data_IF_946701289130
#
_entry.id   IF_946701289130
#
_cell.length_a   1.000
_cell.length_b   1.000
_cell.length_c   1.000
_cell.angle_alpha   90.00
_cell.angle_beta   90.00
_cell.angle_gamma   90.00
#
_symmetry.space_group_name_H-M   'P 1'
#
loop_
_entity.id
_entity.type
_entity.pdbx_description
1 polymer ?
#
# COMPACT_ATOMS: atom_id res chain seq x y z
N UNK A 1 -6.63 2.55 28.38
CA UNK A 1 -7.07 1.55 26.88
C UNK A 1 -6.67 1.62 25.70
N UNK A 2 -6.95 1.10 24.41
CA UNK A 2 -6.09 0.80 23.72
C UNK A 2 -6.78 1.54 22.59
N UNK A 3 -6.77 2.71 22.11
CA UNK A 3 -7.91 2.64 20.93
C UNK A 3 -6.99 2.27 19.46
N UNK A 4 -5.94 2.60 19.12
CA UNK A 4 -5.70 2.06 17.93
C UNK A 4 -5.20 0.65 18.01
N UNK A 5 -6.15 -0.67 17.99
CA UNK A 5 -6.24 -2.01 17.76
C UNK A 5 -6.14 -2.36 16.34
N UNK A 6 -5.04 -1.57 15.71
CA UNK A 6 -4.67 -2.27 14.23
C UNK A 6 -3.70 -3.28 14.17
N UNK A 7 -4.24 -4.61 13.78
CA UNK A 7 -2.74 -5.73 14.19
C UNK A 7 -1.94 -5.34 12.39
N UNK A 8 -1.09 -5.53 12.40
CA UNK A 8 -0.92 -5.70 10.75
C UNK A 8 0.19 -7.18 10.96
N UNK A 9 -0.32 -7.82 9.86
CA UNK A 9 0.43 -9.47 9.74
C UNK A 9 0.55 -9.44 8.51
N UNK A 10 1.25 -10.63 8.02
CA UNK A 10 1.31 -10.91 6.80
C UNK A 10 -0.06 -11.04 6.39
N UNK A 11 -0.41 -10.87 4.67
CA UNK A 11 -1.75 -11.58 4.35
C UNK A 11 -1.58 -13.33 3.94
N UNK A 12 -2.73 -13.62 3.81
CA UNK A 12 -2.48 -15.16 3.58
C UNK A 12 -3.71 -15.01 2.23
N UNK A 13 -3.51 -16.36 1.50
CA UNK A 13 -4.66 -16.51 0.76
C UNK A 13 -6.19 -16.81 1.51
N UNK A 14 -5.96 -16.91 2.95
CA UNK A 14 -7.37 -17.00 3.17
C UNK A 14 -8.16 -15.77 3.70
N UNK A 15 -7.31 -14.70 3.21
CA UNK A 15 -7.85 -13.32 3.40
C UNK A 15 -8.15 -12.64 1.80
N UNK A 16 -8.03 -13.42 0.50
CA UNK A 16 -8.39 -13.12 -0.19
C UNK A 16 -10.05 -12.45 -0.78
N UNK A 17 -10.66 -13.35 -0.53
CA UNK A 17 -12.36 -12.92 -0.34
C UNK A 17 -12.39 -11.49 0.34
N UNK A 18 -12.16 -10.85 1.32
CA UNK A 18 -11.88 -9.38 1.86
C UNK A 18 -11.21 -8.59 0.91
N UNK A 19 -10.34 -8.77 0.99
CA UNK A 19 -9.05 -8.25 -0.13
C UNK A 19 -9.56 -7.68 -1.87
N UNK A 20 -10.59 -8.59 -1.73
CA UNK A 20 -11.18 -8.63 -2.96
C UNK A 20 -12.54 -7.64 -3.09
N UNK A 21 -13.25 -7.52 -2.15
CA UNK A 21 -14.11 -6.62 -1.70
C UNK A 21 -14.26 -5.16 -1.07
N UNK A 22 -12.15 -5.22 -0.36
CA UNK A 22 -12.30 -4.11 -0.44
C UNK A 22 -11.44 -3.24 -1.73
N UNK A 23 -10.73 -3.91 -2.65
CA UNK A 23 -9.94 -3.82 -3.82
C UNK A 23 -11.25 -3.61 -5.08
N UNK A 24 -12.29 -3.96 -5.21
CA UNK A 24 -13.46 -3.70 -5.82
C UNK A 24 -14.23 -2.30 -5.73
N UNK A 25 -13.84 -2.53 -4.24
CA UNK A 25 -14.99 -0.94 -3.92
C UNK A 25 -13.75 0.53 -3.71
N UNK A 26 -12.96 -0.22 -4.03
CA UNK A 26 -11.56 0.91 -3.92
C UNK A 26 -10.99 1.47 -5.09
N UNK A 27 -11.08 0.54 -6.48
CA UNK A 27 -10.39 0.56 -7.72
C UNK A 27 -11.48 0.71 -8.73
N UNK A 28 -11.23 1.48 -9.93
CA UNK A 28 -12.18 1.13 -11.00
C UNK A 28 -11.77 0.40 -12.00
N UNK A 29 -10.61 -0.14 -11.60
CA UNK A 29 -9.50 -1.15 -12.27
C UNK A 29 -9.16 -2.51 -11.18
N UNK A 30 -9.96 -3.05 -10.51
CA UNK A 30 -9.36 -3.77 -9.43
C UNK A 30 -8.63 -5.23 -9.79
N UNK A 31 -7.67 -5.24 -9.07
CA UNK A 31 -6.71 -6.75 -9.48
C UNK A 31 -7.76 -7.75 -9.24
N UNK A 32 -7.27 -8.48 -9.75
CA UNK A 32 -8.40 -10.55 -9.29
C UNK A 32 -7.43 -10.85 -8.44
N UNK A 33 -8.42 -11.99 -8.40
CA UNK A 33 -7.91 -12.83 -7.32
C UNK A 33 -6.87 -14.12 -7.95
N UNK A 34 -6.63 -13.43 -9.28
CA UNK A 34 -5.76 -14.74 -9.83
C UNK A 34 -4.06 -13.82 -9.64
N UNK A 35 -4.22 -12.41 -9.63
CA UNK A 35 -3.17 -11.60 -9.92
C UNK A 35 -2.99 -11.86 -8.23
N UNK A 36 -3.77 -11.32 -7.32
CA UNK A 36 -3.53 -11.49 -5.87
C UNK A 36 -2.86 -12.70 -5.62
N UNK A 37 -2.84 -13.98 -5.66
CA UNK A 37 -2.38 -15.16 -5.70
C UNK A 37 -1.16 -15.55 -6.65
N UNK A 38 -0.81 -14.56 -7.46
CA UNK A 38 0.54 -14.80 -8.22
C UNK A 38 1.38 -14.08 -7.49
N UNK A 39 0.79 -12.49 -7.24
CA UNK A 39 1.77 -12.37 -6.49
C UNK A 39 1.78 -12.25 -4.75
N UNK A 40 0.90 -13.28 -4.01
CA UNK A 40 1.53 -13.74 -3.10
C UNK A 40 2.49 -15.06 -3.00
N UNK A 41 2.33 -15.64 -3.94
CA UNK A 41 3.65 -16.18 -4.09
C UNK A 41 5.35 -16.16 -4.92
N UNK A 42 5.18 -14.60 -5.24
CA UNK A 42 6.39 -14.11 -5.93
C UNK A 42 7.54 -14.04 -4.69
N UNK A 43 8.36 -14.00 -4.49
CA UNK A 43 9.52 -13.84 -3.39
C UNK A 43 9.80 -12.58 -3.78
N UNK A 44 9.34 -12.05 -4.63
CA UNK A 44 10.09 -10.36 -4.30
C UNK A 44 8.71 -9.54 -3.65
N UNK A 45 7.72 -9.88 -3.69
CA UNK A 45 6.77 -9.94 -3.16
C UNK A 45 6.56 -9.73 -1.77
N UNK A 46 5.62 -8.61 -0.73
CA UNK A 46 5.42 -8.64 0.75
C UNK A 46 4.36 -7.80 0.67
N UNK A 47 3.25 -8.66 1.51
CA UNK A 47 2.16 -8.45 1.47
C UNK A 47 1.49 -8.06 2.55
N UNK A 48 0.95 -7.60 3.24
CA UNK A 48 0.33 -6.96 4.78
C UNK A 48 -1.52 -7.07 4.77
N UNK A 49 -1.49 -7.22 5.67
CA UNK A 49 -3.42 -7.07 5.93
C UNK A 49 -2.93 -6.69 7.08
N UNK A 50 -3.65 -5.68 7.74
CA UNK A 50 -3.99 -5.01 8.81
C UNK A 50 -5.56 -5.35 9.03
N UNK A 51 -5.82 -6.17 10.63
CA UNK A 51 -7.29 -5.75 11.24
C UNK A 51 -7.61 -5.29 12.36
N UNK A 52 -8.96 -4.74 12.72
CA UNK A 52 -9.65 -4.08 13.10
C UNK A 52 -10.53 -4.76 14.10
N UNK A 53 -10.59 -4.99 15.50
CA UNK A 53 -11.74 -5.32 16.04
C UNK A 53 -11.52 -7.41 15.77
N UNK A 54 -10.87 -7.42 15.05
CA UNK A 54 -10.80 -8.46 14.30
C UNK A 54 -11.12 -8.79 13.03
N UNK A 55 -11.36 -8.16 12.13
CA UNK A 55 -11.80 -7.76 10.68
C UNK A 55 -10.77 -7.45 10.30
N UNK A 56 -10.75 -8.46 9.14
CA UNK A 56 -9.72 -7.31 7.88
C UNK A 56 -10.05 -5.84 7.48
N UNK A 57 -9.04 -4.73 7.70
CA UNK A 57 -9.84 -3.65 7.45
C UNK A 57 -9.11 -2.74 6.37
N UNK A 58 -7.85 -3.04 6.16
CA UNK A 58 -6.80 -2.84 4.91
C UNK A 58 -5.82 -3.66 4.20
N UNK A 59 -5.46 -3.27 3.60
CA UNK A 59 -3.71 -4.37 2.73
C UNK A 59 -3.12 -3.33 2.21
N UNK A 60 -1.79 -3.93 2.18
CA UNK A 60 -0.81 -2.73 1.11
C UNK A 60 0.45 -4.06 0.93
N UNK A 61 0.63 -4.24 0.20
CA UNK A 61 1.81 -4.84 -0.67
C UNK A 61 2.83 -3.45 -1.44
N UNK A 62 4.47 -4.51 -1.44
CA UNK A 62 4.95 -3.96 -1.67
C UNK A 62 6.01 -5.33 -2.53
N UNK A 63 6.87 -4.55 -3.57
CA UNK A 63 8.27 -5.45 -3.96
C UNK A 63 9.25 -4.98 -4.14
N UNK A 64 10.04 -5.44 -3.38
CA UNK A 64 11.76 -5.73 -3.37
C UNK A 64 12.81 -6.09 -4.26
N UNK A 65 13.48 -5.36 -4.88
CA UNK A 65 14.58 -5.88 -6.19
C UNK A 65 15.66 -5.56 -5.95
N UNK A 66 16.64 -5.89 -5.05
CA UNK A 66 17.76 -5.78 -4.40
C UNK A 66 17.90 -4.72 -3.45
N UNK A 67 18.20 -3.42 -3.50
CA UNK A 67 17.98 -2.58 -2.74
C UNK A 67 17.09 -1.51 -3.01
N UNK A 68 15.95 -2.10 -4.10
CA UNK A 68 15.31 -1.06 -4.54
C UNK A 68 13.59 -1.34 -4.26
N UNK A 69 12.59 -0.65 -3.43
CA UNK A 69 11.66 -1.00 -3.14
C UNK A 69 10.66 -0.22 -3.93
N UNK A 70 9.26 -1.12 -4.28
CA UNK A 70 8.34 -0.17 -4.66
C UNK A 70 7.13 -0.50 -4.06
N UNK A 71 5.95 0.58 -3.75
CA UNK A 71 4.81 0.23 -3.04
C UNK A 71 4.17 -0.37 -4.20
N UNK A 72 2.94 -1.55 -4.36
CA UNK A 72 2.60 -2.06 -5.22
C UNK A 72 0.88 -0.95 -5.53
N UNK A 73 0.44 -1.26 -3.70
CA UNK A 73 -0.55 -0.94 -3.59
C UNK A 73 -1.00 -0.44 -2.11
N UNK A 74 -2.06 -0.09 -1.80
CA UNK A 74 -2.06 0.57 -0.56
C UNK A 74 -3.88 0.52 -0.28
N UNK A 75 -4.53 -0.35 0.23
CA UNK A 75 -5.96 0.57 0.14
C UNK A 75 -6.69 -0.01 1.48
N UNK A 76 -7.59 0.68 2.54
CA UNK A 76 -8.62 0.42 3.37
C UNK A 76 -9.93 0.31 2.79
N UNK A 77 -11.02 -0.31 3.86
CA UNK A 77 -12.38 -0.69 3.58
C UNK A 77 -12.94 1.00 3.65
N UNK A 78 -13.78 1.48 2.72
CA UNK A 78 -13.84 3.09 3.10
C UNK A 78 -15.18 3.24 4.09
N UNK A 79 -15.63 2.04 4.80
CA UNK A 79 -16.21 2.82 5.74
C UNK A 79 -15.18 2.58 7.41
N UNK A 80 -13.94 2.21 7.19
CA UNK A 80 -12.93 2.05 8.26
C UNK A 80 -11.81 3.37 7.69
N UNK A 81 -11.98 4.20 7.18
CA UNK A 81 -11.20 4.96 6.89
C UNK A 81 -11.06 6.38 8.11
N UNK A 82 -9.62 7.20 8.35
CA UNK A 82 -9.67 7.56 9.45
C UNK A 82 -9.31 6.58 10.96
N UNK A 83 -9.00 5.69 10.76
CA UNK A 83 -8.82 4.78 11.83
C UNK A 83 -7.66 4.40 11.76
N UNK A 84 -6.19 5.39 11.16
CA UNK A 84 -4.98 4.82 11.35
C UNK A 84 -4.53 3.23 10.64
N UNK A 85 -5.62 3.00 10.16
CA UNK A 85 -5.15 1.59 9.24
C UNK A 85 -3.93 1.78 8.34
N UNK A 86 -4.12 2.94 6.99
CA UNK A 86 -3.31 3.02 6.09
C UNK A 86 -1.94 3.64 6.76
N UNK A 87 -2.09 4.06 7.57
CA UNK A 87 -0.64 4.40 8.62
C UNK A 87 0.02 3.34 9.55
N UNK A 88 -0.85 2.37 9.16
CA UNK A 88 -0.09 1.09 10.04
C UNK A 88 0.18 0.40 9.19
N UNK A 89 -0.10 0.21 7.94
CA UNK A 89 0.41 -0.51 7.04
C UNK A 89 1.68 0.32 6.51
N UNK A 90 1.68 1.24 5.90
CA UNK A 90 2.67 2.36 5.51
C UNK A 90 3.88 2.00 6.80
N UNK A 91 3.72 1.85 8.32
CA UNK A 91 4.96 1.65 9.06
C UNK A 91 5.33 0.41 9.01
N UNK A 92 4.69 -0.71 8.74
CA UNK A 92 4.79 -1.81 8.63
C UNK A 92 5.58 -2.02 7.17
N UNK A 93 5.35 -1.24 6.57
CA UNK A 93 6.40 -1.17 5.12
C UNK A 93 7.27 -0.40 5.68
N UNK A 94 7.86 0.17 5.68
CA UNK A 94 9.22 0.79 6.41
C UNK A 94 10.13 0.12 7.22
N UNK A 95 9.23 -0.68 8.40
CA UNK A 95 9.93 -1.40 8.62
C UNK A 95 10.48 -2.66 8.04
N UNK A 96 9.69 -3.18 6.98
CA UNK A 96 10.30 -4.09 6.49
C UNK A 96 11.55 -3.62 5.25
N UNK A 97 11.14 -2.40 5.00
CA UNK A 97 12.49 -1.61 3.93
C UNK A 97 13.76 -1.74 4.58
N UNK A 98 13.87 -0.87 5.97
CA UNK A 98 14.94 -0.90 7.00
C UNK A 98 15.71 -2.13 7.15
N UNK A 99 14.64 -3.30 7.64
CA UNK A 99 15.34 -4.30 8.02
C UNK A 99 16.11 -5.19 6.39
N UNK A 100 15.63 -4.71 5.15
CA UNK A 100 15.72 -5.30 3.71
C UNK A 100 17.16 -4.58 3.51
N UNK A 101 17.10 -3.49 4.10
CA UNK A 101 18.37 -2.56 3.73
C UNK A 101 18.09 -1.63 2.58
N UNK A 102 17.17 -1.64 1.88
CA UNK A 102 16.00 -0.78 0.91
C UNK A 102 16.75 0.66 0.88
N UNK A 103 17.26 0.83 -0.30
CA UNK A 103 17.80 1.92 -0.51
C UNK A 103 16.53 3.18 -0.33
N UNK A 104 15.51 2.54 -0.55
CA UNK A 104 14.37 3.82 -1.31
C UNK A 104 13.03 3.00 -0.89
N UNK A 105 12.05 3.36 -0.64
CA UNK A 105 10.46 2.99 -0.90
C UNK A 105 10.22 4.12 -2.19
N UNK A 106 9.24 3.52 -3.20
CA UNK A 106 9.17 4.29 -4.53
C UNK A 106 7.48 3.96 -4.45
N UNK A 107 6.45 4.82 -4.93
CA UNK A 107 4.91 4.63 -5.57
C UNK A 107 4.41 5.57 -6.49
N UNK A 108 3.92 5.20 -7.04
CA UNK A 108 2.66 6.38 -8.20
C UNK A 108 1.43 6.44 -7.58
N UNK A 109 1.34 7.87 -7.18
CA UNK A 109 -0.35 7.99 -6.74
C UNK A 109 -0.94 8.73 -7.74
N UNK A 110 -2.43 8.69 -7.46
CA UNK A 110 -3.01 9.94 -8.72
C UNK A 110 -2.95 11.41 -8.52
N UNK A 111 -2.92 11.71 -8.76
CA UNK A 111 -2.17 13.46 -9.31
C UNK A 111 -3.46 14.28 -8.06
N UNK A 112 -4.77 13.80 -8.25
CA UNK A 112 -5.69 14.60 -7.67
C UNK A 112 -6.30 13.81 -6.45
N UNK A 113 -4.84 12.59 -5.34
CA UNK A 113 -5.34 12.02 -4.64
C UNK A 113 -4.56 12.84 -3.23
N UNK A 114 -5.47 13.80 -2.73
CA UNK A 114 -4.79 14.50 -1.85
C UNK A 114 -4.95 14.12 -0.42
N UNK A 115 -6.00 13.18 -0.30
CA UNK A 115 -5.44 12.40 1.35
C UNK A 115 -4.13 11.94 0.96
N UNK A 116 -4.29 10.79 0.01
CA UNK A 116 -3.22 9.71 -0.04
C UNK A 116 -1.99 10.78 -0.25
N UNK A 117 -1.85 11.79 -0.97
CA UNK A 117 -0.67 12.39 -0.98
C UNK A 117 -0.19 13.04 0.29
N UNK A 118 -1.14 13.39 0.73
CA UNK A 118 -0.96 14.00 2.31
C UNK A 118 -0.36 12.50 3.26
N UNK A 119 -0.69 11.61 2.89
CA UNK A 119 -0.06 10.54 4.06
C UNK A 119 1.29 10.45 3.95
N UNK A 120 1.65 10.12 2.62
CA UNK A 120 3.01 9.81 2.15
C UNK A 120 4.05 10.72 2.39
N UNK A 121 3.44 12.18 2.37
CA UNK A 121 4.17 13.52 2.77
C UNK A 121 3.99 13.55 4.34
N UNK A 122 3.23 13.30 4.83
CA UNK A 122 3.55 13.05 6.21
C UNK A 122 4.86 11.91 6.98
N UNK A 123 4.40 11.16 5.89
CA UNK A 123 5.69 9.78 5.82
C UNK A 123 7.09 9.96 5.67
N UNK A 124 7.14 11.16 4.87
CA UNK A 124 8.46 11.78 4.51
C UNK A 124 8.27 11.41 3.02
N UNK A 125 7.72 10.77 2.11
CA UNK A 125 7.81 10.45 0.93
C UNK A 125 7.97 12.25 0.59
N UNK A 126 8.52 12.21 -0.99
CA UNK A 126 8.41 13.47 -1.44
C UNK A 126 8.49 13.56 -2.96
N UNK A 127 7.58 14.18 -3.67
CA UNK A 127 7.48 14.26 -5.28
C UNK A 127 8.64 14.31 -5.76
N UNK A 128 9.15 13.43 -7.24
CA UNK A 128 10.43 13.35 -7.13
C UNK A 128 9.83 13.57 -9.30
N UNK A 129 8.89 13.36 -9.16
CA UNK A 129 8.28 13.92 -10.67
C UNK A 129 6.45 13.15 -11.34
N UNK A 130 6.41 13.42 -11.99
CA UNK A 130 5.28 12.40 -12.58
C UNK A 130 5.08 11.69 -14.02
N UNK A 131 4.24 10.70 -14.40
CA UNK A 131 3.89 9.85 -14.98
C UNK A 131 3.00 10.67 -15.87
N UNK A 132 2.77 11.32 -17.18
CA UNK A 132 2.17 11.76 -17.54
C UNK A 132 0.51 10.82 -18.32
N UNK A 133 -0.68 10.77 -17.64
CA UNK A 133 -1.94 9.94 -18.30
C UNK A 133 -1.46 8.52 -17.76
N UNK A 134 -0.68 7.98 -17.15
CA UNK A 134 -0.71 6.77 -16.22
C UNK A 134 -1.56 6.31 -16.02
N UNK A 135 -2.88 6.66 -15.37
CA UNK A 135 -3.78 6.14 -14.72
C UNK A 135 -5.08 6.38 -16.20
N UNK A 136 -6.16 4.91 -16.65
CA UNK A 136 -6.42 5.39 -18.05
C UNK A 136 -8.04 5.31 -17.69
N UNK A 137 -8.54 5.23 -16.08
CA UNK A 137 -9.89 5.23 -16.01
C UNK A 137 -10.04 5.49 -14.41
N UNK A 138 -10.52 7.17 -14.15
CA UNK A 138 -10.51 8.21 -15.43
C UNK A 138 -9.13 8.15 -16.11
N UNK A 139 -8.57 8.60 -16.72
CA UNK A 139 -7.43 9.53 -17.16
C UNK A 139 -6.77 10.31 -16.35
N UNK A 140 -5.55 10.16 -15.71
CA UNK A 140 -5.07 10.83 -14.81
C UNK A 140 -3.76 10.74 -14.59
N UNK A 141 -2.67 11.96 -13.95
CA UNK A 141 -1.53 11.89 -14.30
C UNK A 141 -0.94 11.09 -12.84
N UNK A 142 0.21 10.10 -12.84
CA UNK A 142 0.31 9.83 -11.33
C UNK A 142 1.72 10.67 -10.75
N UNK A 143 1.86 11.25 -9.92
CA UNK A 143 3.08 11.29 -9.27
C UNK A 143 4.03 9.95 -8.90
N UNK A 144 4.91 10.69 -8.65
CA UNK A 144 6.42 9.67 -8.45
C UNK A 144 6.56 10.15 -7.29
N UNK A 145 6.43 9.23 -5.93
CA UNK A 145 6.63 9.69 -4.52
C UNK A 145 7.49 8.90 -4.49
N UNK A 146 8.73 9.25 -3.77
CA UNK A 146 9.86 8.47 -3.08
C UNK A 146 10.20 8.97 -1.83
N UNK A 147 10.71 8.12 -0.41
CA UNK A 147 11.02 8.02 0.42
C UNK A 147 12.70 7.49 0.37
N UNK A 148 13.65 8.15 0.32
CA UNK A 148 15.38 7.63 0.58
C UNK A 148 15.50 7.19 1.84
N UNK A 149 16.32 6.22 2.23
CA UNK A 149 16.94 5.97 3.32
C UNK A 149 17.90 6.52 3.14
N UNK A 150 18.40 6.65 4.59
CA UNK A 150 20.04 6.98 4.71
C UNK A 150 20.89 5.89 5.58
N UNK A 151 22.09 5.15 4.97
CA UNK A 151 22.29 3.80 5.21
C UNK A 151 23.55 4.16 6.14
#
# INVERSE_FOLDING_TARGET
MMQNDVLVRPMTEADLPRVLEIENASFPDPWTEGIFRSSLSDELETWFAAEKDGLLAGYAGMQSVLDEGYIDNIAVDPGLRRAGIASALLNAMEVAAKARQLAFLSLEVRAGNAPAIALYTRFGFQSIGKRPGYYLSPKEDALIMTKYYTL
#
